data_IF_413962325884
#
_entry.id   IF_413962325884
#
_cell.length_a   1.000
_cell.length_b   1.000
_cell.length_c   1.000
_cell.angle_alpha   90.00
_cell.angle_beta   90.00
_cell.angle_gamma   90.00
#
_symmetry.space_group_name_H-M   'P 1'
#
loop_
_entity.id
_entity.type
_entity.pdbx_description
1 polymer ?
#
# COMPACT_ATOMS: atom_id res chain seq x y z
N UNK A 1 -5.34 18.30 10.40
CA UNK A 1 -3.82 17.81 10.06
C UNK A 1 -3.66 16.58 9.39
N UNK A 2 -4.18 15.08 9.48
CA UNK A 2 -3.53 14.44 8.90
C UNK A 2 -4.14 14.31 7.15
N UNK A 3 -5.41 14.70 7.38
CA UNK A 3 -5.48 14.90 5.93
C UNK A 3 -5.23 15.64 4.90
N UNK A 4 -4.50 17.10 5.42
CA UNK A 4 -3.91 17.68 4.61
C UNK A 4 -2.69 17.42 4.44
N UNK A 5 -1.83 16.88 5.18
CA UNK A 5 -0.61 15.99 4.93
C UNK A 5 -0.73 14.79 3.64
N UNK A 6 -2.13 14.20 3.89
CA UNK A 6 -2.73 13.03 2.93
C UNK A 6 -3.13 13.92 1.42
N UNK A 7 -3.32 14.91 1.74
CA UNK A 7 -4.02 15.19 0.60
C UNK A 7 -2.70 15.84 -0.29
N UNK A 8 -1.66 16.20 0.23
CA UNK A 8 -0.34 16.67 -0.39
C UNK A 8 0.53 15.47 -0.89
N UNK A 9 0.61 14.42 -0.19
CA UNK A 9 1.42 13.01 -0.05
C UNK A 9 0.70 12.17 -1.15
N UNK A 10 -0.46 12.10 -1.52
CA UNK A 10 -1.22 10.93 -2.29
C UNK A 10 -1.12 11.13 -4.38
N UNK A 11 -0.98 12.90 -4.53
CA UNK A 11 -0.88 13.31 -5.95
C UNK A 11 0.89 12.81 -6.13
N UNK A 12 2.02 13.32 -5.28
CA UNK A 12 3.22 12.84 -5.42
C UNK A 12 3.23 11.35 -5.32
N UNK A 13 2.90 10.32 -4.97
CA UNK A 13 2.74 8.84 -4.51
C UNK A 13 2.12 8.25 -5.56
N UNK A 14 1.18 8.55 -6.40
CA UNK A 14 0.65 8.35 -7.63
C UNK A 14 1.54 8.41 -8.53
N UNK A 15 2.62 8.84 -8.63
CA UNK A 15 2.97 8.93 -10.17
C UNK A 15 4.17 8.55 -10.12
N UNK A 16 4.44 7.03 -8.66
CA UNK A 16 5.52 6.06 -9.08
C UNK A 16 5.27 4.59 -8.64
N UNK A 17 3.44 4.85 -8.27
CA UNK A 17 3.11 3.71 -7.64
C UNK A 17 2.82 2.94 -9.20
N UNK A 18 3.20 1.41 -8.96
CA UNK A 18 2.91 0.61 -10.32
C UNK A 18 1.97 0.61 -10.90
N UNK A 19 1.12 0.30 -12.04
CA UNK A 19 -0.11 -0.14 -12.20
C UNK A 19 -1.05 -1.13 -11.65
N UNK A 20 0.36 -2.55 -11.57
CA UNK A 20 -0.46 -3.64 -10.32
C UNK A 20 -1.26 -2.99 -9.33
N UNK A 21 -0.59 -2.15 -8.39
CA UNK A 21 -1.05 -1.94 -6.90
C UNK A 21 -2.37 -1.38 -7.66
N UNK A 22 -3.21 -2.27 -7.00
CA UNK A 22 -4.51 -1.61 -6.81
C UNK A 22 -5.34 -1.18 -5.57
N UNK A 23 -4.79 -1.92 -4.19
CA UNK A 23 -4.76 -1.32 -3.17
C UNK A 23 -4.58 -0.08 -2.43
N UNK A 24 -5.20 0.58 -1.76
CA UNK A 24 -5.42 1.96 -1.09
C UNK A 24 -5.25 2.83 -2.42
N UNK A 25 -5.64 2.57 -3.49
CA UNK A 25 -5.57 3.78 -4.38
C UNK A 25 -7.06 4.08 -4.93
N UNK A 26 -7.06 5.88 -5.08
CA UNK A 26 -8.82 6.12 -5.48
C UNK A 26 -8.68 5.76 -7.13
N UNK A 27 -9.61 5.52 -7.41
CA UNK A 27 -10.45 4.67 -8.99
C UNK A 27 -9.84 3.68 -9.17
N UNK A 28 -8.95 2.74 -8.04
CA UNK A 28 -9.04 1.52 -8.42
C UNK A 28 -9.13 0.23 -7.10
N UNK A 29 -9.75 -0.93 -7.81
CA UNK A 29 -10.36 -1.88 -7.22
C UNK A 29 -9.32 -3.18 -7.26
N UNK A 30 -9.19 -3.96 -5.69
CA UNK A 30 -8.91 -5.03 -5.62
C UNK A 30 -9.71 -6.20 -6.58
N UNK A 31 -11.12 -5.59 -6.39
CA UNK A 31 -11.98 -6.76 -7.16
C UNK A 31 -11.85 -6.39 -8.99
N UNK A 32 -11.13 -5.27 -9.33
CA UNK A 32 -10.63 -5.24 -10.63
C UNK A 32 -9.51 -6.70 -10.99
N UNK A 33 -9.00 -6.81 -10.02
CA UNK A 33 -7.09 -7.69 -9.94
C UNK A 33 -8.08 -9.30 -9.75
N UNK A 34 -9.36 -9.58 -8.90
CA UNK A 34 -9.96 -10.34 -8.75
C UNK A 34 -10.68 -11.36 -10.76
N UNK A 35 -11.00 -9.83 -11.02
CA UNK A 35 -11.37 -9.99 -12.56
C UNK A 35 -10.34 -10.56 -13.37
N UNK A 36 -9.21 -9.66 -13.26
CA UNK A 36 -8.44 -9.72 -14.35
C UNK A 36 -7.45 -11.29 -13.53
N UNK A 37 -7.37 -11.98 -12.85
CA UNK A 37 -7.21 -13.17 -12.33
C UNK A 37 -8.16 -14.20 -13.42
N UNK A 38 -9.31 -13.93 -13.20
CA UNK A 38 -10.37 -15.07 -13.89
C UNK A 38 -10.25 -14.92 -14.74
N UNK A 39 -10.75 -13.86 -16.16
CA UNK A 39 -9.66 -14.02 -17.56
C UNK A 39 -8.57 -14.61 -17.64
N UNK A 40 -7.70 -14.59 -16.69
CA UNK A 40 -5.86 -15.18 -17.39
C UNK A 40 -6.83 -17.11 -17.01
N UNK A 41 -7.53 -17.56 -15.99
CA UNK A 41 -7.73 -18.65 -16.00
C UNK A 41 -8.76 -19.21 -17.32
N UNK A 42 -9.71 -17.96 -17.48
CA UNK A 42 -10.39 -18.84 -18.61
C UNK A 42 -9.35 -19.04 -19.94
N UNK A 43 -8.52 -17.72 -19.98
CA UNK A 43 -7.67 -18.09 -21.60
C UNK A 43 -7.03 -19.34 -21.32
N UNK A 44 -6.58 -19.71 -20.44
CA UNK A 44 -5.91 -20.56 -19.94
C UNK A 44 -5.92 -21.95 -20.14
N UNK A 45 -7.73 -22.20 -19.64
CA UNK A 45 -8.83 -23.39 -19.73
C UNK A 45 -8.95 -23.28 -21.46
N UNK A 46 -9.17 -22.19 -22.45
CA UNK A 46 -9.12 -22.27 -23.39
C UNK A 46 -8.19 -23.08 -24.40
N UNK A 47 -6.90 -22.89 -24.16
CA UNK A 47 -5.56 -23.10 -24.54
C UNK A 47 -5.38 -24.21 -23.96
N UNK A 48 -6.37 -25.05 -23.22
CA UNK A 48 -5.90 -26.27 -22.41
C UNK A 48 -4.10 -26.20 -21.74
N UNK A 49 -3.69 -25.21 -21.47
CA UNK A 49 -2.58 -24.72 -20.58
C UNK A 49 -2.70 -24.61 -19.29
N UNK A 50 -2.02 -25.06 -18.57
CA UNK A 50 -2.03 -25.07 -16.91
C UNK A 50 -1.08 -23.55 -16.35
N UNK A 51 -1.76 -23.11 -15.58
CA UNK A 51 -1.59 -21.62 -15.31
C UNK A 51 -1.32 -22.11 -13.37
N UNK A 52 0.14 -21.30 -13.32
CA UNK A 52 0.30 -21.70 -11.87
C UNK A 52 0.33 -19.74 -10.99
N UNK A 53 -0.07 -19.96 -10.05
CA UNK A 53 -0.16 -18.83 -9.38
C UNK A 53 0.23 -19.25 -7.60
N UNK A 54 0.92 -17.99 -7.42
CA UNK A 54 1.18 -17.85 -5.93
C UNK A 54 0.61 -16.96 -5.33
N UNK A 55 0.15 -16.66 -4.34
CA UNK A 55 -0.66 -15.38 -3.38
C UNK A 55 0.45 -15.37 -2.47
N UNK A 56 0.56 -14.38 -1.99
CA UNK A 56 1.67 -13.75 -0.99
C UNK A 56 1.05 -12.71 -0.42
N UNK A 57 1.31 -13.38 1.14
CA UNK A 57 0.37 -12.46 2.05
C UNK A 57 1.73 -12.11 3.38
N UNK A 58 1.73 -10.57 3.56
CA UNK A 58 2.63 -10.69 4.61
C UNK A 58 2.21 -10.46 5.93
N UNK A 59 2.78 -11.45 7.20
CA UNK A 59 2.26 -11.46 8.54
C UNK A 59 2.30 -10.23 9.24
N UNK A 60 1.67 -9.67 9.70
CA UNK A 60 1.90 -7.99 10.05
C UNK A 60 2.06 -6.74 9.40
N UNK A 61 1.86 -6.97 8.25
CA UNK A 61 2.73 -6.50 7.45
C UNK A 61 3.27 -4.83 7.57
N UNK A 62 1.93 -4.48 8.21
CA UNK A 62 2.54 -2.71 8.95
C UNK A 62 3.26 -2.65 9.84
N UNK A 63 3.27 -3.44 10.74
CA UNK A 63 3.64 -3.52 12.30
C UNK A 63 5.62 -3.63 11.85
N UNK A 64 5.80 -4.51 10.88
CA UNK A 64 7.17 -4.78 10.11
C UNK A 64 7.82 -3.98 9.25
N UNK A 65 7.25 -2.97 9.18
CA UNK A 65 7.87 -1.78 8.09
C UNK A 65 9.11 -1.12 8.56
N UNK A 66 10.36 -1.19 8.22
CA UNK A 66 11.60 -0.85 8.61
C UNK A 66 11.33 0.77 8.22
N UNK A 67 11.33 1.47 9.24
CA UNK A 67 11.05 3.17 9.26
C UNK A 67 12.35 4.01 8.64
N UNK A 68 13.93 3.22 8.88
CA UNK A 68 14.85 3.65 8.02
C UNK A 68 15.15 3.97 6.43
N UNK A 69 14.32 2.44 6.52
CA UNK A 69 14.30 2.32 5.17
C UNK A 69 13.27 3.21 4.42
N UNK A 70 12.33 3.40 5.11
CA UNK A 70 11.16 3.65 4.39
C UNK A 70 11.54 5.16 4.22
N UNK A 71 12.11 5.64 5.26
CA UNK A 71 12.13 7.15 4.91
C UNK A 71 13.22 6.93 3.27
N UNK A 72 14.60 6.61 3.51
CA UNK A 72 15.08 6.58 2.61
C UNK A 72 14.36 6.14 1.07
N UNK A 73 13.49 5.48 1.07
CA UNK A 73 13.19 5.30 -0.36
C UNK A 73 12.06 6.50 -0.57
N UNK A 74 11.59 7.27 0.46
CA UNK A 74 10.68 8.35 0.04
C UNK A 74 11.27 9.50 -0.32
N UNK A 75 12.64 9.36 0.08
CA UNK A 75 13.63 11.07 -0.67
C UNK A 75 13.84 11.03 -1.45
N UNK A 76 13.55 9.62 -2.40
CA UNK A 76 13.46 9.42 -3.95
C UNK A 76 12.63 10.23 -4.41
N UNK A 77 11.33 10.44 -4.47
CA UNK A 77 10.19 10.46 -4.80
C UNK A 77 9.39 11.60 -4.26
N UNK A 78 9.74 11.96 -2.88
CA UNK A 78 8.78 12.91 -2.33
C UNK A 78 9.19 13.74 -1.62
N UNK A 79 8.92 15.18 -1.23
CA UNK A 79 9.62 16.61 -1.14
C UNK A 79 9.76 16.62 0.69
N UNK A 80 11.01 17.29 0.62
CA UNK A 80 12.33 16.48 1.74
C UNK A 80 11.25 17.41 3.56
N UNK A 81 10.41 18.06 3.05
CA UNK A 81 9.74 19.03 4.03
C UNK A 81 8.53 18.02 4.10
N UNK A 82 7.61 17.48 3.30
CA UNK A 82 6.70 16.19 3.59
C UNK A 82 7.18 15.33 4.46
N UNK A 83 8.28 14.87 4.13
CA UNK A 83 9.25 13.56 4.60
C UNK A 83 9.41 13.78 6.52
N UNK A 84 9.79 15.13 6.47
CA UNK A 84 10.16 15.22 7.76
C UNK A 84 8.96 15.51 8.34
N UNK A 85 7.71 15.96 8.14
CA UNK A 85 6.37 16.24 8.90
C UNK A 85 5.91 14.70 9.26
N UNK A 86 6.03 14.10 8.39
CA UNK A 86 5.46 12.50 8.56
C UNK A 86 6.70 11.41 9.21
N UNK A 87 7.66 11.81 9.32
CA UNK A 87 8.38 11.51 10.52
C UNK A 87 8.59 11.84 11.67
N UNK A 88 7.98 13.08 11.83
CA UNK A 88 7.87 13.29 13.25
C UNK A 88 6.59 12.85 13.66
N UNK A 89 5.46 12.98 12.92
CA UNK A 89 4.23 12.01 13.42
C UNK A 89 4.85 10.70 13.87
N UNK A 90 5.40 9.91 13.50
CA UNK A 90 5.71 8.80 13.62
C UNK A 90 6.67 8.84 14.40
N UNK A 91 7.35 9.37 14.82
CA UNK A 91 8.26 9.83 16.19
C UNK A 91 7.62 10.02 17.31
N UNK A 92 6.10 10.63 17.15
CA UNK A 92 5.35 10.44 18.13
C UNK A 92 4.15 9.75 18.57
N UNK A 93 4.08 8.87 17.52
CA UNK A 93 2.84 8.32 17.85
C UNK A 93 2.77 7.39 18.61
N UNK A 94 1.99 7.80 19.46
CA UNK A 94 1.52 6.15 20.45
C UNK A 94 0.17 5.59 20.03
N UNK A 95 0.15 4.26 20.64
CA UNK A 95 -1.27 3.77 20.70
C UNK A 95 -1.65 3.00 21.85
N UNK A 96 -3.12 2.94 22.79
CA UNK A 96 -2.74 2.48 23.49
C UNK A 96 -4.51 1.40 23.15
N UNK A 97 -4.83 0.68 24.40
CA UNK A 97 -5.94 -0.15 24.10
C UNK A 97 -6.67 -0.05 25.28
N UNK A 98 -8.13 0.58 25.30
CA UNK A 98 -9.15 0.88 26.47
C UNK A 98 -9.58 -1.00 26.68
N UNK A 99 -9.61 -1.31 28.13
CA UNK A 99 -9.72 -2.31 28.68
C UNK A 99 -11.11 -1.26 29.04
N UNK A 100 -12.53 -2.09 28.92
CA UNK A 100 -13.43 -1.59 30.14
C UNK A 100 -13.46 -2.82 30.78
N UNK A 101 -13.36 -2.57 32.09
CA UNK A 101 -13.61 -3.50 33.00
C UNK A 101 -14.86 -4.36 33.29
N UNK A 102 -15.16 -5.26 33.32
CA UNK A 102 -16.42 -5.83 33.53
C UNK A 102 -17.27 -5.57 34.97
#
# INVERSE_FOLDING_TARGET
MLKIILSRLKPQAEKIITEEQAGFRAGRSTTEQIFNLQILCEKYLQHQQDLYHVFIDFKKAFDRVWHAALWETMKKYISTILIQVIKNLYNRATSAVLFKAA
#
